data_IF_684626463503
#
_entry.id   IF_684626463503
#
_cell.length_a   1.000
_cell.length_b   1.000
_cell.length_c   1.000
_cell.angle_alpha   90.00
_cell.angle_beta   90.00
_cell.angle_gamma   90.00
#
_symmetry.space_group_name_H-M   'P 1'
#
loop_
_entity.id
_entity.type
_entity.pdbx_description
1 polymer ?
#
# COMPACT_ATOMS: atom_id res chain seq x y z
N UNK A 1 7.26 -30.41 -12.33
CA UNK A 1 7.83 -29.91 -13.37
C UNK A 1 6.73 -28.75 -12.98
N UNK A 2 6.82 -27.61 -12.44
CA UNK A 2 5.72 -26.42 -12.30
C UNK A 2 5.07 -25.95 -13.46
N UNK A 3 3.76 -26.02 -13.40
CA UNK A 3 3.07 -25.82 -14.43
C UNK A 3 3.27 -24.29 -14.72
N UNK A 4 4.14 -24.14 -16.25
CA UNK A 4 4.63 -23.05 -16.77
C UNK A 4 3.10 -22.20 -16.39
N UNK A 5 2.60 -22.34 -17.37
CA UNK A 5 0.80 -21.14 -17.07
C UNK A 5 0.47 -20.75 -15.87
N UNK A 6 0.31 -21.62 -14.75
CA UNK A 6 -0.35 -21.07 -13.44
C UNK A 6 1.25 -20.26 -12.44
N UNK A 7 2.33 -20.22 -13.30
CA UNK A 7 3.22 -19.75 -12.57
C UNK A 7 3.16 -18.16 -13.14
N UNK A 8 3.08 -18.04 -14.79
CA UNK A 8 2.49 -16.58 -15.17
C UNK A 8 1.69 -16.17 -14.89
N UNK A 9 0.26 -16.68 -14.55
CA UNK A 9 -0.88 -16.32 -13.76
C UNK A 9 -0.59 -15.86 -12.45
N UNK A 10 -0.13 -16.04 -11.43
CA UNK A 10 0.25 -15.99 -10.19
C UNK A 10 1.27 -14.49 -10.16
N UNK A 11 2.28 -14.74 -11.26
CA UNK A 11 3.54 -13.72 -11.29
C UNK A 11 2.26 -12.34 -12.08
N UNK A 12 1.27 -12.75 -12.65
CA UNK A 12 0.49 -11.22 -13.40
C UNK A 12 -0.44 -10.90 -12.38
N UNK A 13 -1.20 -11.64 -11.76
CA UNK A 13 -1.52 -11.09 -10.44
C UNK A 13 -0.98 -10.57 -9.07
N UNK A 14 0.38 -10.90 -8.97
CA UNK A 14 1.08 -10.57 -8.31
C UNK A 14 1.54 -9.11 -8.92
N UNK A 15 2.41 -8.87 -9.83
CA UNK A 15 2.46 -7.39 -10.63
C UNK A 15 0.99 -6.51 -10.27
N UNK A 16 -0.66 -7.17 -11.40
CA UNK A 16 -1.09 -5.76 -10.70
C UNK A 16 -1.84 -5.86 -9.55
N UNK A 17 -1.63 -6.69 -8.58
CA UNK A 17 -1.85 -6.34 -6.98
C UNK A 17 -0.94 -5.03 -6.41
N UNK A 18 0.62 -5.68 -6.87
CA UNK A 18 1.64 -4.68 -6.32
C UNK A 18 1.00 -3.15 -6.68
N UNK A 19 0.79 -2.70 -8.06
CA UNK A 19 0.81 -1.43 -8.80
C UNK A 19 -0.29 -1.13 -8.28
N UNK A 20 -1.07 -1.64 -8.04
CA UNK A 20 -2.49 -1.00 -7.36
C UNK A 20 -2.39 -1.18 -5.91
N UNK A 21 -1.38 -1.60 -5.07
CA UNK A 21 -1.37 -1.02 -3.59
C UNK A 21 -0.05 0.33 -3.52
N UNK A 22 0.94 0.43 -4.86
CA UNK A 22 1.58 1.50 -5.34
C UNK A 22 0.88 2.75 -5.47
N UNK A 23 -0.66 2.83 -5.80
CA UNK A 23 -1.57 3.98 -6.39
C UNK A 23 -1.93 4.49 -5.18
N UNK A 24 -2.62 3.23 -4.04
CA UNK A 24 -3.37 3.08 -3.36
C UNK A 24 -1.99 4.33 -2.05
N UNK A 25 -1.15 3.53 -1.92
CA UNK A 25 -0.24 4.21 -1.18
C UNK A 25 0.42 5.87 -1.92
N UNK A 26 0.38 6.34 -2.85
CA UNK A 26 0.79 7.33 -3.66
C UNK A 26 -0.62 8.51 -2.89
N UNK A 27 -2.14 7.87 -3.23
CA UNK A 27 -3.32 8.47 -2.79
C UNK A 27 -3.11 8.53 -1.56
N UNK A 28 -2.76 7.80 -0.92
CA UNK A 28 -2.24 8.32 0.91
C UNK A 28 -1.80 9.31 0.94
N UNK A 29 -0.41 9.13 0.42
CA UNK A 29 0.59 10.47 0.58
C UNK A 29 -0.21 11.29 0.28
N UNK A 30 -0.46 11.44 -0.92
CA UNK A 30 -1.76 12.67 -1.46
C UNK A 30 -2.50 13.19 -0.27
N UNK A 31 -3.14 12.80 0.28
CA UNK A 31 -4.36 12.92 0.71
C UNK A 31 -3.85 13.82 2.61
N UNK A 32 -2.72 13.05 2.66
CA UNK A 32 -2.19 13.05 3.71
C UNK A 32 -1.34 15.29 3.34
N UNK A 33 -0.68 15.01 2.34
CA UNK A 33 -0.02 16.20 1.70
C UNK A 33 -1.20 17.37 1.33
N UNK A 34 -2.77 16.90 1.20
CA UNK A 34 -3.84 17.99 0.68
C UNK A 34 -4.24 18.60 2.06
N UNK A 35 -4.03 17.97 3.02
CA UNK A 35 -4.60 18.05 4.26
C UNK A 35 -6.26 17.45 4.25
N UNK A 36 -6.49 15.96 3.92
CA UNK A 36 -7.43 15.58 3.88
C UNK A 36 -7.44 14.51 5.15
N UNK A 37 -6.41 14.24 5.38
CA UNK A 37 -6.24 13.43 6.61
C UNK A 37 -5.26 14.05 7.86
N UNK A 38 -5.73 14.27 8.90
CA UNK A 38 -5.26 14.98 9.66
C UNK A 38 -4.49 13.83 11.20
N UNK A 39 -3.42 13.99 11.36
CA UNK A 39 -2.28 13.22 12.21
C UNK A 39 -3.25 13.57 13.45
N UNK A 40 -4.39 12.89 14.17
CA UNK A 40 -4.41 13.06 15.62
C UNK A 40 -2.55 12.69 16.26
N UNK A 41 -2.48 13.74 16.77
CA UNK A 41 -1.19 13.60 17.59
C UNK A 41 -1.28 12.26 18.71
N UNK A 42 -1.54 11.13 18.41
CA UNK A 42 -0.99 10.05 19.48
C UNK A 42 -0.10 10.44 20.26
N UNK A 43 -0.50 11.45 21.56
CA UNK A 43 0.29 11.52 22.79
C UNK A 43 0.49 10.53 23.44
N UNK A 44 1.44 9.42 22.77
CA UNK A 44 2.52 8.74 23.51
C UNK A 44 2.75 9.13 24.86
N UNK A 45 1.91 9.02 25.77
CA UNK A 45 2.38 9.39 27.03
C UNK A 45 4.08 9.29 26.54
N UNK A 46 4.46 10.37 27.07
CA UNK A 46 5.77 11.02 27.33
C UNK A 46 6.18 10.68 28.96
N UNK A 47 5.25 10.18 29.67
CA UNK A 47 5.89 10.09 31.05
C UNK A 47 6.32 8.46 31.50
N UNK A 48 7.43 8.78 30.80
CA UNK A 48 8.73 7.54 31.86
C UNK A 48 9.97 8.34 31.69
#
# INVERSE_FOLDING_TARGET
MADRGALKLVGFIFATTTLAVMLVAGMVVKGYADGAYTLEASTVDASR
#
